data_IF_484513362968
#
_entry.id   IF_484513362968
#
_cell.length_a   1.000
_cell.length_b   1.000
_cell.length_c   1.000
_cell.angle_alpha   90.00
_cell.angle_beta   90.00
_cell.angle_gamma   90.00
#
_symmetry.space_group_name_H-M   'P 1'
#
loop_
_entity.id
_entity.type
_entity.pdbx_description
1 polymer ?
#
# COMPACT_ATOMS: atom_id res chain seq x y z
N UNK A 1 23.54 -37.22 -54.36
CA UNK A 1 23.46 -37.02 -53.29
C UNK A 1 23.20 -35.45 -52.87
N UNK A 2 23.78 -34.22 -53.65
CA UNK A 2 23.65 -33.14 -53.76
C UNK A 2 22.88 -32.76 -53.78
N UNK A 3 21.43 -33.33 -54.62
CA UNK A 3 20.27 -32.61 -54.75
C UNK A 3 19.17 -32.67 -53.34
N UNK A 4 19.79 -34.17 -52.83
CA UNK A 4 18.88 -34.97 -51.63
C UNK A 4 18.88 -33.84 -50.49
N UNK A 5 20.49 -33.42 -50.17
CA UNK A 5 21.16 -32.60 -49.23
C UNK A 5 20.21 -31.32 -49.16
N UNK A 6 19.85 -30.78 -50.37
CA UNK A 6 19.53 -29.47 -50.22
C UNK A 6 17.60 -29.22 -50.03
N UNK A 7 17.14 -30.45 -50.48
CA UNK A 7 15.61 -30.73 -50.03
C UNK A 7 15.62 -30.82 -48.54
N UNK A 8 16.20 -31.44 -47.62
CA UNK A 8 16.51 -31.91 -46.58
C UNK A 8 17.01 -30.47 -45.49
N UNK A 9 17.95 -29.84 -46.33
CA UNK A 9 18.02 -28.30 -45.55
C UNK A 9 16.32 -27.60 -45.46
N UNK A 10 16.16 -27.48 -46.70
CA UNK A 10 14.99 -26.30 -46.95
C UNK A 10 13.80 -27.01 -46.04
N UNK A 11 13.80 -28.24 -45.64
CA UNK A 11 12.63 -28.73 -44.69
C UNK A 11 13.46 -28.68 -42.94
N UNK A 12 14.36 -28.24 -43.15
CA UNK A 12 14.92 -27.79 -41.41
C UNK A 12 14.00 -26.44 -41.11
N UNK A 13 14.02 -25.33 -41.97
CA UNK A 13 13.84 -24.49 -41.85
C UNK A 13 12.11 -24.01 -41.81
N UNK A 14 11.10 -25.03 -41.41
CA UNK A 14 9.64 -24.80 -41.66
C UNK A 14 9.52 -25.20 -40.37
N UNK A 15 10.22 -25.64 -39.27
CA UNK A 15 10.01 -25.58 -37.85
C UNK A 15 10.40 -24.50 -36.96
N UNK A 16 10.51 -23.37 -37.51
CA UNK A 16 10.32 -22.08 -36.67
C UNK A 16 8.53 -22.05 -36.49
N UNK A 17 8.28 -22.16 -35.50
CA UNK A 17 7.33 -22.09 -34.61
C UNK A 17 7.58 -21.07 -33.84
N UNK A 18 7.25 -19.94 -34.05
CA UNK A 18 7.04 -18.63 -32.71
C UNK A 18 6.17 -19.00 -31.98
N UNK A 19 6.12 -19.47 -30.82
CA UNK A 19 5.03 -20.10 -30.20
C UNK A 19 5.11 -18.63 -29.08
N UNK A 20 4.24 -17.64 -29.45
CA UNK A 20 3.98 -16.80 -28.73
C UNK A 20 3.36 -17.12 -27.09
N UNK A 21 4.48 -18.00 -25.93
CA UNK A 21 3.89 -18.21 -24.60
C UNK A 21 3.44 -17.29 -23.64
N UNK A 22 2.07 -16.68 -23.92
CA UNK A 22 1.26 -15.80 -22.93
C UNK A 22 1.06 -16.43 -22.01
N UNK A 23 2.49 -16.04 -20.60
CA UNK A 23 2.54 -16.58 -19.62
C UNK A 23 2.30 -15.93 -18.10
N UNK A 24 0.75 -15.42 -18.84
CA UNK A 24 0.27 -15.30 -17.78
C UNK A 24 0.06 -16.26 -16.54
N UNK A 25 0.65 -16.09 -15.48
CA UNK A 25 0.53 -17.43 -14.30
C UNK A 25 -1.06 -17.86 -13.95
N UNK A 26 -1.27 -18.73 -14.30
CA UNK A 26 -3.06 -18.90 -14.27
C UNK A 26 -3.52 -19.27 -12.72
N UNK A 27 -2.28 -19.20 -11.65
CA UNK A 27 -2.83 -19.62 -10.57
C UNK A 27 -2.25 -18.40 -9.70
N UNK A 28 -2.16 -17.01 -10.48
CA UNK A 28 -1.71 -15.79 -9.51
C UNK A 28 -2.69 -14.47 -10.50
N UNK A 29 -3.14 -13.77 -9.97
CA UNK A 29 -3.72 -12.66 -10.70
C UNK A 29 -2.59 -11.33 -11.11
N UNK A 30 -2.84 -11.20 -12.13
CA UNK A 30 -1.21 -10.81 -12.53
C UNK A 30 -2.07 -9.09 -12.45
N UNK A 31 -0.49 -8.19 -11.69
CA UNK A 31 -1.25 -6.99 -11.01
C UNK A 31 -1.27 -6.12 -12.77
N UNK A 32 -1.16 -6.48 -13.46
CA UNK A 32 -1.52 -6.22 -15.14
C UNK A 32 -2.91 -6.42 -15.65
N UNK A 33 -3.47 -7.40 -15.15
CA UNK A 33 -4.83 -7.66 -15.28
C UNK A 33 -5.80 -7.87 -14.22
N UNK A 34 -5.46 -7.45 -12.94
CA UNK A 34 -6.50 -7.41 -11.62
C UNK A 34 -7.49 -6.23 -11.38
N UNK A 35 -7.16 -5.08 -11.97
CA UNK A 35 -7.78 -4.01 -11.36
C UNK A 35 -8.50 -3.49 -12.65
N UNK A 36 -9.45 -4.31 -13.14
CA UNK A 36 -10.40 -3.85 -14.66
C UNK A 36 -11.51 -3.64 -14.37
N UNK A 37 -12.62 -4.05 -13.01
CA UNK A 37 -13.68 -3.82 -12.51
C UNK A 37 -14.02 -3.38 -10.95
N UNK A 38 -14.71 -2.59 -11.03
CA UNK A 38 -14.92 -1.98 -9.64
C UNK A 38 -14.73 -2.71 -8.31
N UNK A 39 -15.83 -4.19 -8.61
CA UNK A 39 -15.24 -4.74 -7.56
C UNK A 39 -13.32 -5.23 -7.08
N UNK A 40 -12.93 -5.64 -8.15
CA UNK A 40 -11.47 -5.96 -7.61
C UNK A 40 -10.62 -4.66 -7.48
N UNK A 41 -11.47 -3.32 -7.95
CA UNK A 41 -10.56 -2.16 -7.46
C UNK A 41 -10.82 -2.39 -5.75
N UNK A 42 -12.05 -2.65 -5.28
CA UNK A 42 -12.87 -2.40 -3.90
C UNK A 42 -11.68 -3.70 -3.45
N UNK A 43 -11.57 -4.72 -3.61
CA UNK A 43 -11.05 -5.92 -3.08
C UNK A 43 -9.46 -5.57 -3.24
N UNK A 44 -8.62 -4.84 -3.97
CA UNK A 44 -7.27 -4.37 -3.55
C UNK A 44 -7.36 -3.00 -2.48
N UNK A 45 -8.30 -1.89 -2.42
CA UNK A 45 -8.57 -1.44 -1.38
C UNK A 45 -8.44 -1.69 -0.33
N UNK A 46 -9.21 -2.68 -0.03
CA UNK A 46 -9.55 -3.51 1.19
C UNK A 46 -8.41 -4.05 1.15
N UNK A 47 -7.16 -4.00 0.70
CA UNK A 47 -5.89 -4.88 1.27
C UNK A 47 -5.13 -4.21 1.81
N UNK A 48 -5.39 -2.70 1.72
CA UNK A 48 -4.96 -1.31 2.50
C UNK A 48 -5.83 -1.44 3.82
N UNK A 49 -6.79 -1.41 3.68
CA UNK A 49 -7.49 -1.29 5.05
C UNK A 49 -7.15 -2.97 5.96
N UNK A 50 -7.34 -4.09 5.37
CA UNK A 50 -6.44 -5.02 6.17
C UNK A 50 -5.24 -4.67 6.61
N UNK A 51 -4.24 -4.46 6.46
CA UNK A 51 -3.13 -3.75 6.99
C UNK A 51 -3.47 -3.21 8.58
N UNK A 52 -4.43 -2.27 8.83
CA UNK A 52 -4.61 -1.74 9.77
C UNK A 52 -4.44 -2.99 11.06
N UNK A 53 -5.18 -4.06 10.87
CA UNK A 53 -5.25 -5.02 11.33
C UNK A 53 -3.73 -5.53 12.39
N UNK A 54 -2.94 -5.15 11.91
CA UNK A 54 -1.36 -5.62 11.99
C UNK A 54 -0.96 -5.22 13.66
N UNK A 55 -0.85 -6.21 14.14
CA UNK A 55 -0.24 -5.86 15.77
C UNK A 55 0.61 -4.62 15.98
N UNK A 56 1.09 -4.21 15.07
CA UNK A 56 2.33 -3.00 15.39
C UNK A 56 1.78 -1.88 14.61
N UNK A 57 0.80 -2.01 13.95
CA UNK A 57 -0.20 -0.73 13.58
C UNK A 57 -1.55 -0.64 14.71
N UNK A 58 -2.55 -0.74 14.17
CA UNK A 58 -3.78 -0.55 14.80
C UNK A 58 -4.32 -1.65 15.46
N UNK A 59 -3.40 -3.19 15.36
CA UNK A 59 -4.41 -3.89 15.76
C UNK A 59 -3.98 -3.94 17.19
N UNK A 60 -2.88 -3.51 18.11
CA UNK A 60 -2.55 -3.45 19.53
C UNK A 60 -2.67 -1.81 19.91
N UNK A 61 -3.43 -0.90 19.22
CA UNK A 61 -3.65 0.32 19.38
C UNK A 61 -4.28 0.86 21.01
N UNK A 62 -5.32 -0.14 21.22
CA UNK A 62 -5.64 -0.04 22.27
C UNK A 62 -4.28 -0.43 23.29
N UNK A 63 -3.37 -0.85 23.07
CA UNK A 63 -2.58 -0.79 24.46
C UNK A 63 -1.43 0.20 24.14
N UNK A 64 -1.42 1.46 23.46
CA UNK A 64 -0.91 2.49 23.40
C UNK A 64 -0.64 3.46 24.42
N UNK A 65 -1.55 3.24 25.58
CA UNK A 65 -1.74 3.74 26.84
C UNK A 65 -0.55 3.71 27.73
N UNK A 66 -0.16 2.27 27.16
CA UNK A 66 1.09 1.86 27.97
C UNK A 66 2.45 2.47 28.00
N UNK A 67 2.17 3.47 27.13
CA UNK A 67 3.74 4.27 26.82
C UNK A 67 3.22 5.96 27.44
N UNK A 68 2.33 5.82 28.01
CA UNK A 68 1.81 6.83 29.04
C UNK A 68 2.32 6.65 30.31
N UNK A 69 2.19 7.57 31.61
CA UNK A 69 1.88 7.44 33.24
C UNK A 69 0.85 6.69 33.53
N UNK A 70 -0.35 6.40 32.64
CA UNK A 70 -1.38 6.16 33.42
C UNK A 70 -1.54 4.85 33.25
N UNK A 71 -0.91 3.99 32.33
CA UNK A 71 -0.80 2.13 32.91
C UNK A 71 1.11 1.72 32.59
N UNK A 72 1.38 0.41 32.47
CA UNK A 72 2.42 -0.13 33.03
C UNK A 72 2.18 -1.07 32.00
N UNK A 73 3.19 -1.23 30.76
CA UNK A 73 3.13 -2.54 29.61
C UNK A 73 4.26 -3.64 30.38
N UNK A 74 4.04 -4.91 29.70
CA UNK A 74 5.73 -6.14 30.33
C UNK A 74 6.12 -6.10 28.39
N UNK A 75 6.91 -7.28 28.96
CA UNK A 75 7.94 -7.11 27.99
C UNK A 75 8.37 -6.17 26.49
N UNK A 76 7.49 -6.51 25.32
CA UNK A 76 8.21 -5.56 24.45
C UNK A 76 8.08 -3.73 24.64
N UNK A 77 6.97 -3.64 25.68
CA UNK A 77 6.74 -1.91 25.79
C UNK A 77 7.82 -1.49 26.78
N UNK A 78 8.11 -2.46 27.81
CA UNK A 78 8.78 -1.69 28.86
C UNK A 78 10.22 -1.04 28.82
N UNK A 79 10.51 -1.47 27.45
CA UNK A 79 12.13 -0.92 27.06
C UNK A 79 11.09 0.49 26.30
N UNK A 80 10.29 0.94 25.68
CA UNK A 80 9.86 2.79 25.52
C UNK A 80 9.36 3.18 26.62
N UNK A 81 8.96 2.56 28.49
CA UNK A 81 8.45 3.00 29.38
C UNK A 81 9.99 3.49 29.79
N UNK A 82 11.00 2.80 29.57
CA UNK A 82 12.02 2.77 30.94
C UNK A 82 13.09 3.27 29.93
N UNK A 83 13.04 4.37 28.36
CA UNK A 83 13.76 4.71 27.91
C UNK A 83 14.97 4.43 27.55
N UNK A 84 15.05 3.07 27.21
CA UNK A 84 15.67 2.09 26.70
C UNK A 84 15.74 1.68 25.76
N UNK A 85 15.21 1.99 24.82
CA UNK A 85 14.90 1.67 23.22
C UNK A 85 16.33 1.77 22.50
N UNK A 86 16.24 0.29 21.33
CA UNK A 86 17.51 0.24 20.69
C UNK A 86 16.52 0.20 19.49
N UNK A 87 17.35 -0.10 18.08
CA UNK A 87 17.27 0.18 16.68
C UNK A 87 16.96 -1.65 17.07
N UNK A 88 17.67 -2.25 17.65
CA UNK A 88 16.58 -3.52 18.12
C UNK A 88 15.51 -4.09 18.32
N UNK A 89 14.97 -2.72 18.87
CA UNK A 89 13.44 -2.81 19.88
C UNK A 89 12.70 -3.30 18.73
N UNK A 90 12.20 -4.55 19.00
CA UNK A 90 10.75 -5.52 17.75
C UNK A 90 9.68 -4.70 17.78
N UNK A 91 8.95 -3.99 18.69
CA UNK A 91 8.13 -3.14 18.28
C UNK A 91 7.96 -2.02 17.29
N UNK A 92 9.42 -1.40 17.62
CA UNK A 92 9.47 -0.43 16.76
C UNK A 92 9.97 -0.85 15.32
N UNK A 93 10.49 -1.46 15.00
CA UNK A 93 10.82 -2.31 14.28
C UNK A 93 9.65 -2.87 13.01
N UNK A 94 8.86 -3.82 13.87
CA UNK A 94 7.84 -3.93 13.94
C UNK A 94 6.33 -2.53 13.08
N UNK A 95 6.74 -1.75 13.71
CA UNK A 95 5.85 -0.62 13.38
C UNK A 95 6.47 0.09 11.94
N UNK A 96 7.55 0.26 11.80
CA UNK A 96 8.31 0.59 10.95
C UNK A 96 7.87 0.16 9.58
N UNK A 97 7.97 -1.30 9.60
CA UNK A 97 8.08 -1.98 8.66
C UNK A 97 6.44 -2.61 8.57
N UNK A 98 5.56 -2.48 9.32
CA UNK A 98 4.26 -2.93 8.73
C UNK A 98 3.77 -1.48 8.08
N UNK A 99 4.18 -0.37 8.61
CA UNK A 99 3.66 0.94 8.21
C UNK A 99 4.25 1.33 6.86
N UNK A 100 5.04 0.57 6.45
CA UNK A 100 5.69 0.92 5.01
C UNK A 100 5.30 0.10 4.22
N UNK A 101 4.90 -1.28 4.64
CA UNK A 101 4.21 -2.11 3.60
C UNK A 101 2.89 -1.49 3.62
N UNK A 102 2.25 -0.84 4.31
CA UNK A 102 0.62 -0.26 4.12
C UNK A 102 0.67 0.73 3.18
N UNK A 103 1.75 1.84 3.44
CA UNK A 103 2.17 2.53 2.62
C UNK A 103 1.95 2.42 1.13
N UNK A 104 3.34 1.30 1.50
CA UNK A 104 3.08 0.78 -0.62
C UNK A 104 1.72 0.02 -1.15
N UNK A 105 0.99 -0.84 -0.38
CA UNK A 105 -0.10 -1.09 -0.43
C UNK A 105 -1.17 0.28 -0.90
N UNK A 106 -1.35 1.23 -0.32
CA UNK A 106 -1.92 2.36 -0.46
C UNK A 106 -1.07 3.08 -1.53
N UNK A 107 -0.34 3.18 -2.20
CA UNK A 107 0.97 3.97 -3.41
C UNK A 107 0.00 2.68 -4.53
N UNK A 108 0.53 1.23 -4.23
CA UNK A 108 -0.44 0.70 -5.32
C UNK A 108 -1.73 0.46 -5.60
N UNK A 109 -3.16 0.95 -4.92
CA UNK A 109 -4.07 1.19 -4.72
C UNK A 109 -4.24 2.46 -5.50
N UNK A 110 -3.76 3.22 -5.06
CA UNK A 110 -3.92 4.59 -5.76
C UNK A 110 -3.60 4.47 -6.93
N UNK A 111 -2.32 4.20 -7.64
CA UNK A 111 -1.88 4.35 -8.76
C UNK A 111 -2.56 3.24 -9.94
N UNK A 112 -3.19 2.14 -9.09
CA UNK A 112 -3.64 0.95 -9.96
C UNK A 112 -5.48 1.49 -10.15
N UNK A 113 -5.92 1.58 -9.45
CA UNK A 113 -7.06 2.43 -9.03
C UNK A 113 -7.49 3.59 -9.64
N UNK A 114 -6.49 4.59 -10.10
CA UNK A 114 -6.30 5.74 -10.39
C UNK A 114 -6.32 5.04 -12.48
N UNK A 115 -5.74 4.04 -12.76
CA UNK A 115 -5.87 3.66 -14.48
C UNK A 115 -6.75 2.68 -14.48
N UNK A 116 -7.29 2.39 -14.05
CA UNK A 116 -8.73 1.12 -14.04
C UNK A 116 -9.91 2.02 -14.64
N UNK A 117 -10.14 1.02 -15.57
CA UNK A 117 -11.59 1.65 -16.50
C UNK A 117 -12.77 1.42 -16.11
N UNK A 118 -13.04 2.07 -14.15
CA UNK A 118 -14.16 1.91 -13.99
C UNK A 118 -14.83 3.51 -13.95
N UNK A 119 -16.48 3.49 -13.42
CA UNK A 119 -16.74 4.53 -13.24
C UNK A 119 -16.44 5.83 -12.66
N UNK A 120 -16.28 6.60 -12.78
CA UNK A 120 -15.62 7.90 -12.16
C UNK A 120 -16.22 8.20 -10.58
N UNK A 121 -17.29 8.08 -10.33
CA UNK A 121 -17.82 8.19 -9.02
C UNK A 121 -17.16 7.36 -7.86
N UNK A 122 -16.94 5.79 -8.08
CA UNK A 122 -16.61 4.91 -7.40
C UNK A 122 -15.30 4.92 -7.23
N UNK A 123 -14.62 5.32 -8.51
CA UNK A 123 -12.99 5.40 -8.49
C UNK A 123 -12.61 6.43 -7.74
N UNK A 124 -13.23 7.42 -7.88
CA UNK A 124 -12.70 8.97 -6.74
C UNK A 124 -13.41 8.80 -5.14
N UNK A 125 -14.18 8.22 -5.17
CA UNK A 125 -13.87 7.15 -3.94
C UNK A 125 -13.16 6.75 -3.49
N UNK A 126 -12.89 5.43 -4.11
CA UNK A 126 -12.19 4.67 -3.98
C UNK A 126 -10.37 5.21 -3.62
N UNK A 127 -10.23 6.26 -4.41
CA UNK A 127 -8.80 6.32 -4.22
C UNK A 127 -8.44 7.97 -2.77
N UNK A 128 -10.09 8.34 -2.94
CA UNK A 128 -10.17 9.16 -1.44
C UNK A 128 -9.93 8.18 -0.24
N UNK A 129 -10.57 7.22 -0.02
CA UNK A 129 -10.28 6.21 1.09
C UNK A 129 -8.68 5.31 1.17
N UNK A 130 -8.16 5.39 -0.40
CA UNK A 130 -6.76 4.77 -0.27
C UNK A 130 -5.64 5.73 -0.05
N UNK A 131 -6.00 7.29 -0.25
CA UNK A 131 -5.13 7.85 0.13
C UNK A 131 -5.50 8.66 1.48
N UNK A 132 -6.95 8.58 2.38
CA UNK A 132 -6.88 8.99 3.90
C UNK A 132 -5.90 7.89 4.53
N UNK A 133 -6.18 6.28 3.94
CA UNK A 133 -5.63 5.08 4.97
C UNK A 133 -4.00 5.86 4.54
N UNK A 134 -3.68 6.29 4.00
CA UNK A 134 -2.39 6.65 3.33
C UNK A 134 -1.47 7.58 4.54
N UNK A 135 -2.16 8.68 4.70
CA UNK A 135 -1.65 10.21 5.72
C UNK A 135 -2.26 9.37 7.14
N UNK A 136 -3.18 8.12 7.12
CA UNK A 136 -3.47 7.96 8.59
C UNK A 136 -2.40 6.48 9.05
N UNK A 137 -1.90 6.32 7.99
CA UNK A 137 -0.53 5.71 8.58
C UNK A 137 0.97 6.37 8.59
N UNK A 138 1.12 7.47 7.53
CA UNK A 138 2.22 8.16 7.99
C UNK A 138 1.88 9.12 9.13
N UNK A 139 0.68 10.10 9.61
CA UNK A 139 0.24 10.22 10.84
C UNK A 139 0.86 8.95 12.06
N UNK A 140 0.51 8.20 11.97
CA UNK A 140 0.71 7.17 12.68
C UNK A 140 2.11 7.08 13.02
N UNK A 141 3.24 7.13 11.78
CA UNK A 141 4.11 6.45 11.93
C UNK A 141 5.19 8.17 12.19
N UNK A 142 4.58 8.82 12.04
CA UNK A 142 5.54 10.49 12.18
C UNK A 142 5.53 10.88 13.95
N UNK A 143 4.01 10.71 14.79
CA UNK A 143 4.43 10.39 16.58
C UNK A 143 5.37 9.27 16.69
N UNK A 144 5.81 8.39 16.38
CA UNK A 144 6.58 7.62 16.55
C UNK A 144 8.09 8.28 16.43
N UNK A 145 8.29 8.69 15.38
CA UNK A 145 9.74 8.76 14.49
C UNK A 145 10.24 10.31 13.80
N UNK A 146 8.87 10.98 14.38
CA UNK A 146 9.32 12.56 13.41
C UNK A 146 9.32 12.13 12.07
N UNK A 147 9.79 13.41 11.63
CA UNK A 147 10.18 13.03 9.87
C UNK A 147 10.47 11.74 9.27
N UNK A 148 10.01 11.18 7.89
CA UNK A 148 9.93 10.39 7.11
C UNK A 148 10.52 10.02 6.02
N UNK A 149 11.09 9.11 5.30
CA UNK A 149 11.25 8.98 4.03
C UNK A 149 9.56 9.01 3.13
N UNK A 150 9.57 9.68 2.14
CA UNK A 150 7.73 10.14 1.61
C UNK A 150 7.94 9.07 0.06
N UNK A 151 7.34 8.13 0.34
CA UNK A 151 7.02 7.39 -1.22
C UNK A 151 5.52 7.60 -0.93
N UNK A 152 5.43 8.08 -2.74
CA UNK A 152 3.90 7.86 -3.09
C UNK A 152 3.76 7.10 -4.06
N UNK A 153 2.44 7.01 -4.73
CA UNK A 153 2.14 6.27 -5.72
C UNK A 153 2.56 6.35 -6.81
N UNK A 154 3.59 7.02 -7.37
CA UNK A 154 4.69 6.87 -8.34
C UNK A 154 5.75 6.15 -8.16
N UNK A 155 6.02 5.71 -6.82
CA UNK A 155 7.03 4.54 -6.34
C UNK A 155 6.46 3.33 -6.92
N UNK A 156 7.19 2.57 -8.11
CA UNK A 156 7.25 1.81 -8.51
C UNK A 156 8.02 0.43 -7.58
N UNK A 157 7.44 -0.68 -6.74
CA UNK A 157 8.37 -1.23 -6.19
C UNK A 157 8.76 -2.38 -7.01
N UNK A 158 8.53 -2.76 -8.01
CA UNK A 158 9.04 -3.85 -9.32
C UNK A 158 10.12 -3.35 -10.02
N UNK A 159 10.23 -2.12 -10.16
CA UNK A 159 11.21 -1.72 -10.51
C UNK A 159 12.33 -1.13 -9.69
N UNK A 160 11.60 -0.34 -8.20
CA UNK A 160 12.77 0.68 -7.33
C UNK A 160 12.86 -0.07 -6.20
N UNK A 161 12.80 -1.26 -6.19
CA UNK A 161 12.60 -1.90 -4.68
C UNK A 161 14.47 -1.81 -3.70
N UNK A 162 15.30 -2.44 -5.01
CA UNK A 162 16.52 -1.97 -4.32
C UNK A 162 17.59 -0.69 -4.45
N UNK A 163 16.41 0.26 -4.94
CA UNK A 163 16.95 1.93 -4.47
C UNK A 163 16.06 3.03 -4.30
N UNK A 164 15.42 2.20 -3.22
CA UNK A 164 14.80 2.89 -1.54
C UNK A 164 15.21 3.43 -0.88
N UNK A 165 15.99 4.51 -1.12
CA UNK A 165 16.93 5.11 -0.90
C UNK A 165 16.67 6.61 0.11
N UNK A 166 15.50 7.00 -0.09
CA UNK A 166 15.14 8.56 0.10
C UNK A 166 15.96 8.77 1.44
N UNK A 167 16.23 9.97 1.83
CA UNK A 167 16.54 10.14 3.54
C UNK A 167 14.90 10.43 3.93
N UNK A 168 15.34 10.75 5.34
CA UNK A 168 14.39 10.78 5.86
C UNK A 168 13.79 12.77 5.42
N UNK A 169 12.88 13.13 5.10
CA UNK A 169 12.15 14.51 5.25
C UNK A 169 11.90 14.83 6.69
N UNK A 170 11.77 16.01 7.03
CA UNK A 170 11.65 16.85 7.97
C UNK A 170 9.81 16.29 8.28
N UNK A 171 9.73 16.85 9.99
CA UNK A 171 8.53 16.65 10.70
C UNK A 171 7.32 17.33 9.75
N UNK A 172 7.91 18.46 9.29
CA UNK A 172 6.83 19.12 8.94
C UNK A 172 6.37 19.22 7.31
N UNK A 173 7.49 18.59 6.51
CA UNK A 173 7.42 18.21 4.91
C UNK A 173 6.62 16.80 5.43
N UNK A 174 6.41 16.09 6.17
CA UNK A 174 5.77 14.73 5.96
C UNK A 174 4.33 14.83 6.21
N UNK A 175 3.92 16.39 7.67
CA UNK A 175 3.07 16.66 7.83
C UNK A 175 2.27 17.43 6.73
N UNK A 176 3.01 17.91 5.46
CA UNK A 176 2.33 18.47 4.42
C UNK A 176 1.74 17.46 3.67
N UNK A 177 2.96 16.17 3.24
CA UNK A 177 2.58 15.06 2.87
C UNK A 177 0.72 14.55 3.27
N UNK A 178 0.81 14.63 4.43
CA UNK A 178 -0.03 13.87 5.24
C UNK A 178 -1.57 14.73 4.54
N UNK A 179 -1.35 16.13 4.44
CA UNK A 179 -2.32 16.75 4.45
C UNK A 179 -2.77 17.02 3.20
N UNK A 180 -2.22 16.99 2.18
CA UNK A 180 -2.30 17.02 0.33
C UNK A 180 -2.68 15.69 0.41
N UNK A 181 -2.56 14.63 1.32
CA UNK A 181 -3.48 13.40 1.07
C UNK A 181 -4.95 13.54 1.74
N UNK A 182 -5.30 14.33 2.68
CA UNK A 182 -6.47 14.44 3.23
C UNK A 182 -7.31 15.77 2.61
N UNK A 183 -6.71 16.72 1.84
CA UNK A 183 -7.43 17.42 1.21
C UNK A 183 -7.69 16.43 -0.08
N UNK A 184 -7.14 15.74 -1.06
CA UNK A 184 -7.56 15.07 -1.80
C UNK A 184 -8.73 14.29 -1.36
N UNK A 185 -8.57 13.70 -0.28
CA UNK A 185 -10.03 12.32 0.03
C UNK A 185 -10.94 13.80 0.26
N UNK A 186 -10.74 14.61 1.03
CA UNK A 186 -11.86 15.73 1.09
C UNK A 186 -12.50 15.27 0.18
N UNK A 187 -12.05 16.09 -1.41
CA UNK A 187 -12.49 16.24 -2.35
C UNK A 187 -12.57 15.23 -3.22
N UNK A 188 -13.10 13.71 -2.66
CA UNK A 188 -13.14 12.45 -3.75
C UNK A 188 -14.33 12.19 -3.45
N UNK A 189 -15.68 13.14 -2.92
CA UNK A 189 -17.42 12.41 -3.14
C UNK A 189 -17.57 11.76 -1.86
N UNK A 190 -16.33 11.27 -0.77
CA UNK A 190 -16.99 10.20 0.22
C UNK A 190 -17.79 10.25 0.74
N UNK A 191 -18.68 9.50 1.35
CA UNK A 191 -20.25 9.91 1.70
C UNK A 191 -19.90 9.84 3.21
N UNK A 192 -20.97 10.79 3.96
CA UNK A 192 -20.75 10.82 5.23
C UNK A 192 -21.06 9.73 6.19
N UNK A 193 -21.52 8.68 5.17
CA UNK A 193 -22.39 7.27 5.66
C UNK A 193 -22.59 6.10 4.95
N UNK A 194 -22.04 4.85 5.13
CA UNK A 194 -21.97 3.64 3.92
C UNK A 194 -23.00 3.21 4.40
N UNK A 195 -23.34 2.12 3.65
CA UNK A 195 -24.55 1.28 3.63
C UNK A 195 -23.90 -0.02 4.70
N UNK A 196 -24.46 -1.18 4.56
CA UNK A 196 -24.53 -1.65 5.83
C UNK A 196 -23.35 -2.82 5.58
N UNK A 197 -23.52 -3.36 4.51
CA UNK A 197 -22.19 -3.95 3.48
C UNK A 197 -20.96 -3.34 3.02
N UNK A 198 -20.95 -2.36 3.63
CA UNK A 198 -19.57 -1.33 3.15
C UNK A 198 -19.03 -0.34 4.24
N UNK A 199 -19.86 -1.11 5.75
CA UNK A 199 -19.46 -0.27 7.21
C UNK A 199 -17.88 0.06 7.46
N UNK A 200 -17.48 0.62 8.33
CA UNK A 200 -16.13 1.00 8.33
C UNK A 200 -15.01 1.02 7.31
N UNK A 201 -15.60 1.36 6.10
CA UNK A 201 -15.14 2.33 4.92
C UNK A 201 -14.88 3.75 5.69
N UNK A 202 -13.76 4.42 5.13
CA UNK A 202 -13.53 5.93 5.27
C UNK A 202 -14.91 6.88 4.94
N UNK A 203 -14.96 7.44 5.98
CA UNK A 203 -16.17 8.51 5.69
C UNK A 203 -15.75 9.97 5.50
N UNK A 204 -16.55 10.67 4.84
CA UNK A 204 -16.43 12.03 4.99
C UNK A 204 -15.92 12.63 5.95
N UNK A 205 -16.70 12.65 7.00
CA UNK A 205 -16.49 13.14 8.59
C UNK A 205 -15.26 12.17 9.21
N UNK A 206 -14.72 11.01 8.54
CA UNK A 206 -13.34 10.54 9.07
C UNK A 206 -12.42 11.31 8.43
N UNK A 207 -12.49 11.54 7.05
CA UNK A 207 -11.45 12.69 6.59
C UNK A 207 -11.30 13.85 7.03
N UNK A 208 -12.23 14.45 8.09
CA UNK A 208 -12.26 16.18 8.44
C UNK A 208 -11.85 15.55 9.61
N UNK A 209 -11.92 14.57 10.82
CA UNK A 209 -11.50 14.33 11.23
C UNK A 209 -10.10 14.09 11.93
N UNK A 210 -9.76 13.00 10.82
CA UNK A 210 -7.85 13.51 10.87
C UNK A 210 -7.40 14.77 10.17
#
# INVERSE_FOLDING_TARGET
>A
MKKYIMSFLAALFTLTGCYDLDRAPYDQLSSSTFWQTEDQCKQGLMGVYASLKNTDLYGKMFMIDVNSDVAAGYDQYEALQLGTCTPRTGFLNGKWQNGYNAIQRANLAIRSIGEAPIDEVPKNQMLGEARFLRALIYFHLLDYFGGLPIYDETTDLEKEFNNLLKPRSSAEETRAFILADLEKALGAGLPDKWNDANYGRVTLSAAQAL
#
